data_IF_429759877487
#
_entry.id   IF_429759877487
#
_cell.length_a   1.000
_cell.length_b   1.000
_cell.length_c   1.000
_cell.angle_alpha   90.00
_cell.angle_beta   90.00
_cell.angle_gamma   90.00
#
_symmetry.space_group_name_H-M   'P 1'
#
loop_
_entity.id
_entity.type
_entity.pdbx_description
1 polymer ?
#
# COMPACT_ATOMS: atom_id res chain seq x y z
N UNK A 1 -11.12 10.77 10.93
CA UNK A 1 -11.62 11.42 10.10
C UNK A 1 -12.24 10.55 8.98
N UNK A 2 -13.30 11.04 8.59
CA UNK A 2 -13.63 9.98 7.01
C UNK A 2 -13.28 10.70 5.75
N UNK A 3 -12.59 9.49 4.70
CA UNK A 3 -12.22 9.68 3.76
C UNK A 3 -13.02 10.35 2.70
N UNK A 4 -13.41 11.35 2.25
CA UNK A 4 -14.10 12.58 0.94
C UNK A 4 -13.47 12.19 -0.11
N UNK A 5 -14.64 12.25 -0.91
CA UNK A 5 -14.66 11.59 -2.54
C UNK A 5 -15.42 12.15 -3.28
N UNK A 6 -15.37 12.56 -4.73
CA UNK A 6 -16.49 13.03 -5.96
C UNK A 6 -17.94 12.33 -5.38
N UNK A 7 -18.68 12.98 -5.00
CA UNK A 7 -19.93 12.31 -4.52
C UNK A 7 -20.50 12.67 -3.56
N UNK A 8 -19.33 12.61 -2.51
CA UNK A 8 -20.12 12.71 -1.01
C UNK A 8 -20.60 13.98 -0.64
N UNK A 9 -20.71 13.74 0.39
CA UNK A 9 -21.95 15.36 1.11
C UNK A 9 -22.12 15.24 2.20
N UNK A 10 -22.29 16.80 2.61
CA UNK A 10 -22.86 16.80 4.38
C UNK A 10 -21.80 17.89 4.64
N UNK A 11 -21.74 18.12 5.89
CA UNK A 11 -21.20 19.07 7.06
C UNK A 11 -19.35 19.07 7.10
N UNK A 12 -19.12 17.46 7.03
CA UNK A 12 -17.91 16.85 6.91
C UNK A 12 -17.12 17.98 5.69
N UNK A 13 -17.99 17.71 4.43
CA UNK A 13 -17.69 18.55 3.54
C UNK A 13 -17.54 19.87 3.37
N UNK A 14 -18.04 20.47 3.73
CA UNK A 14 -18.60 21.92 4.07
C UNK A 14 -17.26 22.35 4.88
N UNK A 15 -16.81 21.10 6.19
CA UNK A 15 -16.07 21.90 6.63
C UNK A 15 -14.56 21.71 5.81
N UNK A 16 -14.41 20.51 5.20
CA UNK A 16 -12.89 20.63 4.16
C UNK A 16 -12.86 21.89 3.58
N UNK A 17 -14.70 22.33 2.67
CA UNK A 17 -13.96 23.20 1.96
C UNK A 17 -13.72 24.45 2.43
N UNK A 18 -13.84 24.81 3.59
CA UNK A 18 -13.48 26.09 4.44
C UNK A 18 -12.00 26.02 4.63
N UNK A 19 -11.38 24.59 4.53
CA UNK A 19 -9.92 24.54 5.06
C UNK A 19 -9.09 24.36 4.05
N UNK A 20 -9.42 24.04 2.87
CA UNK A 20 -8.61 24.00 1.51
C UNK A 20 -8.79 25.92 0.95
N UNK A 21 -9.78 26.32 1.38
CA UNK A 21 -10.18 27.99 1.27
C UNK A 21 -9.16 28.66 2.17
N UNK A 22 -9.27 28.46 3.48
CA UNK A 22 -7.74 28.67 4.23
C UNK A 22 -6.45 28.38 4.05
N UNK A 23 -6.41 27.12 3.52
CA UNK A 23 -4.99 26.52 3.05
C UNK A 23 -4.58 27.44 1.64
N UNK A 24 -5.33 28.35 1.00
CA UNK A 24 -5.13 28.94 -0.20
C UNK A 24 -5.81 28.15 -1.41
N UNK A 25 -6.73 27.42 -1.24
CA UNK A 25 -7.56 26.87 -2.17
C UNK A 25 -8.90 26.80 -2.47
N UNK A 26 -8.96 28.22 -2.97
CA UNK A 26 -10.39 28.79 -3.10
C UNK A 26 -11.31 28.19 -3.46
N UNK A 27 -12.69 27.65 -2.72
CA UNK A 27 -13.59 26.84 -3.12
C UNK A 27 -14.29 26.98 -2.60
N UNK A 28 -16.06 27.41 -3.30
CA UNK A 28 -16.99 27.57 -2.67
C UNK A 28 -17.31 26.39 -1.13
N UNK A 29 -18.63 27.08 -0.57
CA UNK A 29 -19.10 26.00 0.64
C UNK A 29 -20.31 25.33 0.04
N UNK A 30 -20.20 24.44 -0.63
CA UNK A 30 -21.58 23.97 -1.40
C UNK A 30 -22.15 22.19 0.26
N UNK A 31 -21.42 22.22 0.49
CA UNK A 31 -21.28 20.98 1.42
C UNK A 31 -21.21 19.84 0.52
N UNK A 32 -21.28 19.85 -0.93
CA UNK A 32 -21.11 18.52 -2.01
C UNK A 32 -19.64 18.86 -2.42
N UNK A 33 -19.10 17.35 -2.59
CA UNK A 33 -17.60 17.13 -2.92
C UNK A 33 -18.05 16.91 -4.55
N UNK A 34 -18.02 18.37 -5.42
CA UNK A 34 -17.93 18.09 -6.59
C UNK A 34 -16.72 18.11 -6.98
N UNK A 35 -16.68 18.51 -8.81
CA UNK A 35 -15.70 18.54 -9.55
C UNK A 35 -14.22 19.84 -9.24
N UNK A 36 -14.99 20.99 -7.98
CA UNK A 36 -14.28 21.89 -7.74
C UNK A 36 -13.66 21.63 -6.82
N UNK A 37 -14.43 20.86 -5.57
CA UNK A 37 -13.77 20.55 -4.32
C UNK A 37 -12.57 19.70 -4.81
N UNK A 38 -12.85 18.76 -5.53
CA UNK A 38 -11.97 17.36 -6.09
C UNK A 38 -11.13 18.04 -6.83
N UNK A 39 -10.92 19.57 -7.59
CA UNK A 39 -9.66 20.48 -7.92
C UNK A 39 -9.00 21.05 -7.02
N UNK A 40 -9.64 21.35 -5.84
CA UNK A 40 -8.90 22.10 -4.94
C UNK A 40 -8.30 21.34 -3.60
N UNK A 41 -8.62 20.08 -4.18
CA UNK A 41 -7.91 18.94 -3.28
C UNK A 41 -6.51 18.29 -4.19
N UNK A 42 -6.90 18.61 -5.23
CA UNK A 42 -5.63 17.92 -6.37
C UNK A 42 -4.88 18.86 -6.22
N UNK A 43 -4.92 20.53 -5.98
CA UNK A 43 -4.60 21.23 -6.10
C UNK A 43 -3.21 21.31 -5.03
N UNK A 44 -3.58 21.03 -3.98
CA UNK A 44 -2.99 20.78 -2.76
C UNK A 44 -2.12 19.88 -2.71
N UNK A 45 -2.88 18.76 -3.31
CA UNK A 45 -1.77 17.22 -3.22
C UNK A 45 -0.17 17.72 -4.02
N UNK A 46 -1.05 18.00 -5.21
CA UNK A 46 -0.13 18.78 -6.14
C UNK A 46 1.11 19.64 -5.50
N UNK A 47 1.13 20.68 -4.63
CA UNK A 47 1.86 21.65 -4.08
C UNK A 47 2.51 20.96 -2.96
N UNK A 48 2.03 20.16 -2.34
CA UNK A 48 2.60 19.54 -1.15
C UNK A 48 3.44 18.16 -1.66
N UNK A 49 3.22 17.71 -3.01
CA UNK A 49 3.94 16.60 -3.44
C UNK A 49 3.10 15.01 -3.22
N UNK A 50 2.44 15.09 -2.77
CA UNK A 50 1.06 13.92 -2.31
C UNK A 50 0.62 13.09 -3.82
N UNK A 51 0.58 12.10 -3.63
CA UNK A 51 -0.13 11.31 -4.84
C UNK A 51 -1.81 12.29 -4.76
N UNK A 52 -1.36 12.63 -6.25
CA UNK A 52 -2.70 13.25 -7.18
C UNK A 52 -3.51 11.97 -7.26
N UNK A 53 -4.48 12.10 -6.35
CA UNK A 53 -6.06 11.54 -6.56
C UNK A 53 -6.92 11.56 -6.41
N UNK A 54 -7.52 12.90 -6.25
CA UNK A 54 -8.23 13.68 -5.58
C UNK A 54 -9.34 13.25 -4.62
N UNK A 55 -8.45 12.28 -3.70
CA UNK A 55 -9.07 11.80 -2.48
C UNK A 55 -8.67 12.67 -1.42
N UNK A 56 -9.57 13.13 -0.65
CA UNK A 56 -9.31 14.00 0.76
C UNK A 56 -9.33 12.56 2.33
N UNK A 57 -8.22 12.01 2.14
CA UNK A 57 -7.97 10.76 3.08
C UNK A 57 -7.25 11.85 3.97
N UNK A 58 -6.60 11.24 5.25
CA UNK A 58 -5.58 11.19 6.58
C UNK A 58 -4.40 12.19 5.88
N UNK A 59 -3.94 11.68 5.16
CA UNK A 59 -2.75 12.09 4.63
C UNK A 59 -2.78 13.54 3.72
N UNK A 60 -3.75 14.05 3.05
CA UNK A 60 -4.59 15.06 2.48
C UNK A 60 -5.30 15.98 3.60
N UNK A 61 -5.88 15.67 4.46
CA UNK A 61 -6.27 16.24 5.70
C UNK A 61 -5.11 16.72 6.24
N UNK A 62 -3.87 15.77 6.69
CA UNK A 62 -3.12 16.40 7.14
C UNK A 62 -1.78 17.48 6.52
N UNK A 63 -1.90 17.03 5.25
CA UNK A 63 -1.21 18.74 4.20
C UNK A 63 -2.21 19.50 4.32
N UNK A 64 -3.38 19.88 4.17
CA UNK A 64 -4.35 20.96 4.47
C UNK A 64 -3.98 21.72 5.93
N UNK A 65 -3.80 21.02 7.05
CA UNK A 65 -3.75 22.06 8.12
C UNK A 65 -1.81 22.34 8.70
N UNK A 66 -1.29 21.66 7.84
CA UNK A 66 0.51 21.64 8.09
C UNK A 66 0.85 22.23 6.61
N UNK A 67 0.34 22.12 5.37
CA UNK A 67 1.16 22.77 4.45
C UNK A 67 2.41 21.69 3.56
N UNK A 68 2.43 20.60 4.59
CA UNK A 68 3.47 19.91 3.88
C UNK A 68 2.61 18.11 4.41
N UNK A 69 3.52 17.60 3.30
CA UNK A 69 3.60 16.06 2.79
C UNK A 69 4.54 15.37 4.21
N UNK A 70 4.07 14.62 5.05
CA UNK A 70 5.08 13.88 5.63
C UNK A 70 6.33 12.74 4.94
N UNK A 71 7.11 13.11 4.80
CA UNK A 71 8.63 12.27 4.18
C UNK A 71 7.99 10.93 4.03
N UNK A 72 7.46 9.98 5.14
CA UNK A 72 7.00 8.80 5.09
C UNK A 72 5.96 8.36 3.96
N UNK A 73 5.39 9.55 3.69
CA UNK A 73 4.59 9.14 2.56
C UNK A 73 4.39 9.08 1.47
N UNK A 74 4.00 8.50 0.60
CA UNK A 74 3.84 8.32 -1.10
C UNK A 74 3.86 9.50 -1.53
N UNK A 75 4.63 10.13 -2.43
CA UNK A 75 4.66 10.81 -3.20
C UNK A 75 4.36 10.76 -4.74
N UNK A 76 3.89 11.67 -5.35
CA UNK A 76 3.84 12.00 -6.65
C UNK A 76 4.66 11.02 -7.77
N UNK A 77 6.09 11.96 -7.16
CA UNK A 77 7.28 11.37 -7.95
C UNK A 77 7.62 9.60 -7.83
N UNK A 78 7.40 8.85 -6.88
CA UNK A 78 7.72 7.55 -6.82
C UNK A 78 6.48 6.99 -7.75
N UNK A 79 5.37 7.28 -7.79
CA UNK A 79 4.34 6.68 -9.07
C UNK A 79 5.02 6.75 -10.01
N UNK A 80 5.47 8.26 -10.52
CA UNK A 80 6.50 8.15 -11.97
C UNK A 80 6.68 7.71 -11.95
N UNK A 81 8.17 7.76 -11.07
CA UNK A 81 9.46 6.55 -10.69
C UNK A 81 8.67 5.04 -11.10
N UNK A 82 8.17 4.38 -10.69
CA UNK A 82 7.35 3.72 -10.53
C UNK A 82 6.90 2.96 -11.95
N UNK A 83 5.92 3.86 -12.58
CA UNK A 83 5.79 3.79 -13.79
C UNK A 83 6.74 3.61 -15.34
N UNK A 84 7.83 4.46 -14.98
CA UNK A 84 8.85 4.11 -15.54
C UNK A 84 9.54 3.19 -16.08
N UNK A 85 10.11 2.32 -14.62
CA UNK A 85 10.21 1.40 -14.23
C UNK A 85 9.58 0.09 -15.02
N UNK A 86 8.36 0.13 -14.43
CA UNK A 86 7.15 -1.08 -15.04
C UNK A 86 7.27 -0.53 -16.77
N UNK A 87 7.68 0.22 -17.75
CA UNK A 87 7.45 0.64 -18.70
C UNK A 87 5.95 0.56 -18.88
N UNK A 88 4.72 1.25 -18.18
CA UNK A 88 3.90 1.42 -18.22
C UNK A 88 3.13 3.02 -17.94
N UNK A 89 2.19 3.04 -18.76
CA UNK A 89 1.17 4.26 -18.57
C UNK A 89 1.19 4.28 -16.63
N UNK A 90 1.41 6.43 -16.49
CA UNK A 90 1.20 6.78 -15.08
C UNK A 90 0.30 6.16 -14.63
N UNK A 91 -0.88 6.06 -15.29
CA UNK A 91 -2.68 5.88 -15.02
C UNK A 91 -2.69 4.31 -14.24
N UNK A 92 -1.91 3.20 -15.14
CA UNK A 92 -1.72 1.82 -14.51
C UNK A 92 -1.33 2.18 -12.88
N UNK A 93 -0.04 2.75 -12.62
CA UNK A 93 0.64 2.78 -11.50
C UNK A 93 -0.27 3.17 -10.49
N UNK A 94 -1.11 4.28 -10.68
CA UNK A 94 -2.28 5.12 -10.27
C UNK A 94 -3.20 3.79 -9.81
N UNK A 95 -4.05 3.65 -10.43
CA UNK A 95 -4.64 1.97 -10.47
C UNK A 95 -4.71 0.95 -9.68
N UNK A 96 -3.43 0.61 -9.43
CA UNK A 96 -2.77 -0.09 -8.97
C UNK A 96 -2.15 0.28 -7.45
N UNK A 97 -1.95 1.72 -7.05
CA UNK A 97 -1.76 2.38 -5.90
C UNK A 97 -3.13 1.92 -5.30
N UNK A 98 -3.78 3.01 -5.90
CA UNK A 98 -5.10 2.86 -5.33
C UNK A 98 -6.20 1.80 -4.72
N UNK A 99 -5.76 0.83 -5.78
CA UNK A 99 -6.69 -0.32 -4.86
C UNK A 99 -5.48 -1.21 -4.00
N UNK A 100 -4.34 -1.77 -4.51
CA UNK A 100 -3.83 -2.69 -3.79
C UNK A 100 -2.98 -1.72 -2.63
N UNK A 101 -2.76 -0.69 -2.52
CA UNK A 101 -2.01 0.01 -0.79
C UNK A 101 -2.58 -0.40 -0.17
N UNK A 102 -3.66 -0.43 0.51
CA UNK A 102 -4.69 -0.02 1.57
C UNK A 102 -4.53 1.25 1.86
N UNK A 103 -3.98 2.39 1.31
CA UNK A 103 -4.11 3.98 1.51
C UNK A 103 -2.94 3.89 2.45
N UNK A 104 -2.66 3.44 3.90
CA UNK A 104 -1.75 3.95 4.50
C UNK A 104 -0.94 2.43 4.83
N UNK A 105 0.40 2.40 4.61
CA UNK A 105 1.63 1.77 5.18
C UNK A 105 2.06 1.73 6.06
N UNK A 106 1.96 2.65 7.12
CA UNK A 106 2.11 2.45 8.79
C UNK A 106 0.81 2.16 9.83
N UNK A 107 1.15 1.67 10.40
CA UNK A 107 0.53 1.89 11.64
C UNK A 107 0.39 3.30 12.65
N UNK A 108 -0.38 3.59 13.65
CA UNK A 108 -0.40 4.82 13.88
C UNK A 108 0.89 5.39 14.79
N UNK A 109 1.31 4.01 15.52
CA UNK A 109 2.82 4.05 16.06
C UNK A 109 3.98 3.84 15.54
N UNK A 110 3.70 4.05 14.04
CA UNK A 110 4.83 4.76 12.93
C UNK A 110 5.70 3.40 12.60
N UNK A 111 5.06 1.90 13.41
CA UNK A 111 5.79 1.22 12.36
C UNK A 111 5.17 0.62 11.24
N UNK A 112 5.61 0.01 10.05
CA UNK A 112 4.98 -0.83 9.10
C UNK A 112 3.85 -1.17 9.83
N UNK A 113 2.91 -1.32 8.81
CA UNK A 113 1.82 -2.69 8.64
C UNK A 113 2.10 -4.42 8.35
N UNK A 114 2.37 -4.79 9.25
CA UNK A 114 2.50 -6.36 9.00
C UNK A 114 1.39 -7.11 9.28
N UNK A 115 1.68 -8.42 8.41
CA UNK A 115 0.57 -9.69 9.16
C UNK A 115 1.61 -10.77 8.74
N UNK A 116 2.16 -11.13 10.20
CA UNK A 116 2.43 -11.76 10.60
C UNK A 116 2.04 -13.59 10.12
N UNK A 117 3.04 -14.37 9.37
CA UNK A 117 2.30 -15.86 8.79
C UNK A 117 3.03 -17.08 9.70
N UNK A 118 2.72 -17.67 10.52
CA UNK A 118 2.65 -18.75 11.29
C UNK A 118 3.03 -19.64 10.49
N UNK A 119 2.54 -19.93 9.62
CA UNK A 119 2.43 -20.91 8.30
C UNK A 119 3.87 -20.86 7.65
N UNK A 120 4.20 -20.08 7.19
CA UNK A 120 5.31 -19.45 6.75
C UNK A 120 7.15 -19.36 7.88
N UNK A 121 6.83 -19.06 8.80
CA UNK A 121 7.04 -19.26 9.94
C UNK A 121 7.96 -20.32 10.53
N UNK A 122 6.89 -21.42 10.16
CA UNK A 122 6.98 -23.23 10.23
C UNK A 122 8.56 -23.53 9.36
N UNK A 123 7.85 -23.11 7.64
CA UNK A 123 8.13 -23.32 6.73
C UNK A 123 9.72 -22.48 6.71
N UNK A 124 10.19 -21.62 7.17
CA UNK A 124 10.83 -20.73 7.06
C UNK A 124 12.29 -21.31 8.45
N UNK A 125 11.61 -21.87 9.30
CA UNK A 125 12.67 -22.84 9.90
C UNK A 125 13.40 -23.82 9.71
N UNK A 126 12.39 -24.16 9.10
CA UNK A 126 12.86 -25.83 8.47
C UNK A 126 13.81 -25.24 7.22
N UNK A 127 13.62 -24.41 6.47
CA UNK A 127 14.89 -23.96 5.63
C UNK A 127 15.98 -23.44 6.16
N UNK A 128 15.88 -22.84 7.36
CA UNK A 128 17.20 -22.91 8.23
C UNK A 128 17.67 -24.03 9.40
N UNK A 129 17.37 -24.92 8.63
CA UNK A 129 17.66 -26.50 9.40
C UNK A 129 16.98 -26.78 11.04
N UNK A 130 15.82 -25.72 11.42
CA UNK A 130 15.79 -25.64 12.54
C UNK A 130 13.97 -26.91 12.59
N UNK A 131 14.50 -27.78 13.41
CA UNK A 131 13.05 -28.68 13.75
C UNK A 131 11.47 -27.23 14.15
N UNK A 132 10.87 -27.32 13.52
CA UNK A 132 9.66 -26.70 14.10
C UNK A 132 8.68 -27.05 14.79
N UNK A 133 8.80 -28.25 14.98
CA UNK A 133 7.62 -29.35 15.60
C UNK A 133 7.82 -28.87 17.50
N UNK A 134 8.90 -29.07 17.42
CA UNK A 134 8.82 -28.57 19.69
C UNK A 134 8.27 -26.80 19.74
N UNK A 135 8.51 -26.46 18.86
CA UNK A 135 8.15 -24.87 18.80
C UNK A 135 6.84 -24.60 18.60
N UNK A 136 6.15 -25.27 17.68
CA UNK A 136 4.83 -25.74 17.21
C UNK A 136 4.11 -25.97 18.29
N UNK A 137 4.41 -27.10 19.16
CA UNK A 137 3.88 -27.40 20.10
C UNK A 137 3.99 -26.62 21.62
N UNK A 138 4.87 -25.64 21.51
CA UNK A 138 4.98 -24.89 22.73
C UNK A 138 4.53 -23.34 22.57
N UNK A 139 4.31 -22.94 21.22
CA UNK A 139 3.66 -21.43 20.32
C UNK A 139 2.84 -21.87 19.74
N UNK A 140 1.60 -22.67 19.52
CA UNK A 140 1.40 -22.46 18.47
C UNK A 140 0.21 -21.43 17.78
N UNK A 141 0.28 -20.34 18.27
CA UNK A 141 0.09 -19.05 17.55
C UNK A 141 1.09 -18.33 16.81
N UNK A 142 2.59 -18.87 17.23
CA UNK A 142 3.49 -18.49 16.47
C UNK A 142 4.07 -19.10 15.54
N UNK A 143 4.30 -20.24 15.94
CA UNK A 143 4.59 -21.77 14.52
C UNK A 143 3.22 -22.39 14.35
N UNK A 144 2.87 -23.02 13.19
CA UNK A 144 2.06 -23.69 12.79
C UNK A 144 1.91 -24.65 11.32
N UNK A 145 1.34 -25.26 11.16
CA UNK A 145 1.51 -25.75 9.81
C UNK A 145 -0.24 -25.03 9.41
N UNK A 146 -0.69 -24.74 9.98
CA UNK A 146 -1.81 -24.27 9.55
C UNK A 146 -1.69 -22.59 9.50
N UNK A 147 -2.45 -21.81 8.49
CA UNK A 147 -2.56 -20.32 8.45
C UNK A 147 -3.23 -19.50 9.62
N UNK A 148 -3.72 -18.50 9.89
CA UNK A 148 -4.38 -18.03 10.81
C UNK A 148 -3.41 -17.98 11.89
N UNK A 149 -4.38 -17.49 12.99
CA UNK A 149 -3.48 -16.92 14.05
C UNK A 149 -3.66 -15.83 14.30
N UNK A 150 -4.07 -14.71 13.45
CA UNK A 150 -4.15 -13.37 12.83
C UNK A 150 -4.60 -12.73 14.43
N UNK A 151 -4.01 -11.36 14.74
CA UNK A 151 -4.60 -10.52 15.33
C UNK A 151 -5.17 -9.28 15.19
N UNK A 152 -3.97 -8.69 14.15
CA UNK A 152 -4.36 -7.68 13.20
C UNK A 152 -3.66 -6.32 13.96
N UNK A 153 -3.33 -5.07 12.85
CA UNK A 153 -2.92 -4.27 13.29
C UNK A 153 -1.43 -4.06 14.53
N UNK A 154 -1.43 -3.32 15.43
CA UNK A 154 -0.33 -3.38 16.20
C UNK A 154 0.18 -4.66 17.02
N UNK A 155 -0.98 -5.64 17.37
CA UNK A 155 -0.93 -6.73 17.84
C UNK A 155 0.07 -7.72 16.68
N UNK A 156 0.08 -7.86 15.58
CA UNK A 156 0.97 -8.30 15.03
C UNK A 156 2.30 -8.69 15.43
N UNK A 157 3.03 -7.23 15.48
CA UNK A 157 4.09 -7.11 16.41
C UNK A 157 4.57 -7.73 17.24
N UNK A 158 3.53 -7.82 18.57
CA UNK A 158 3.64 -8.82 19.35
C UNK A 158 4.17 -10.70 18.96
N UNK A 159 3.43 -10.73 17.95
CA UNK A 159 3.82 -12.32 17.29
C UNK A 159 4.82 -12.50 16.25
N UNK A 160 5.36 -11.38 15.90
CA UNK A 160 6.27 -11.26 15.27
C UNK A 160 7.77 -10.81 16.06
N UNK A 161 8.16 -10.66 17.04
CA UNK A 161 8.70 -10.25 18.44
C UNK A 161 9.05 -11.64 19.03
N UNK A 162 7.55 -12.39 19.09
CA UNK A 162 8.01 -13.65 19.71
C UNK A 162 8.89 -14.63 19.24
N UNK A 163 8.54 -14.43 17.39
CA UNK A 163 9.49 -15.01 16.50
C UNK A 163 10.52 -14.87 16.74
N UNK A 164 11.20 -13.38 16.74
CA UNK A 164 12.49 -13.13 16.89
C UNK A 164 13.07 -13.64 17.95
N UNK A 165 12.65 -14.00 18.44
CA UNK A 165 13.33 -14.25 19.87
C UNK A 165 13.86 -15.95 19.87
N UNK A 166 13.37 -16.93 18.23
CA UNK A 166 13.28 -18.39 18.09
C UNK A 166 14.51 -18.04 16.99
N UNK A 167 13.96 -17.26 15.89
CA UNK A 167 14.94 -16.95 14.64
C UNK A 167 14.40 -15.77 14.34
N UNK A 168 15.36 -14.73 14.10
CA UNK A 168 15.17 -13.17 13.95
C UNK A 168 14.91 -13.07 12.50
N UNK A 169 15.48 -13.87 11.19
CA UNK A 169 15.55 -13.80 10.11
C UNK A 169 14.05 -14.62 9.52
N UNK A 170 13.94 -15.74 10.24
CA UNK A 170 12.57 -16.47 9.97
C UNK A 170 11.39 -15.66 9.82
N UNK A 171 11.52 -15.02 11.05
CA UNK A 171 10.15 -14.32 11.82
C UNK A 171 10.08 -13.03 10.60
N UNK A 172 10.97 -12.17 10.74
CA UNK A 172 11.15 -11.16 9.30
C UNK A 172 10.86 -11.73 8.04
N UNK A 173 11.27 -12.52 7.52
CA UNK A 173 10.71 -13.48 6.72
C UNK A 173 9.30 -13.88 5.80
N UNK A 174 8.62 -14.11 7.06
CA UNK A 174 7.66 -14.76 7.59
C UNK A 174 6.33 -13.96 7.66
N UNK A 175 6.61 -12.38 7.58
CA UNK A 175 5.80 -11.43 7.51
C UNK A 175 5.72 -10.70 5.82
N UNK A 176 4.63 -10.19 6.03
CA UNK A 176 3.96 -9.17 4.88
C UNK A 176 3.96 -8.14 5.51
N UNK A 177 4.75 -6.90 4.68
CA UNK A 177 5.25 -5.44 4.72
C UNK A 177 4.69 -4.20 4.15
N UNK A 178 4.33 -3.44 5.07
CA UNK A 178 4.13 -2.10 3.96
C UNK A 178 2.38 -2.11 3.46
N UNK A 179 2.48 -0.84 2.90
CA UNK A 179 1.44 -0.51 1.76
C UNK A 179 0.79 -1.93 1.07
N UNK A 180 1.35 -2.65 0.12
CA UNK A 180 1.28 -3.42 -0.78
C UNK A 180 1.75 -4.94 -0.25
N UNK A 181 1.78 -5.09 0.98
CA UNK A 181 1.89 -6.22 1.88
C UNK A 181 2.99 -6.94 1.41
N UNK A 182 3.99 -6.88 0.64
CA UNK A 182 5.01 -7.88 0.19
C UNK A 182 5.53 -8.54 1.23
N UNK A 183 5.98 -9.87 1.04
CA UNK A 183 6.24 -11.42 1.84
C UNK A 183 7.78 -11.05 1.42
N UNK A 184 8.42 -11.07 3.15
CA UNK A 184 9.65 -10.77 3.29
C UNK A 184 10.85 -11.85 3.07
N UNK A 185 10.48 -13.27 2.64
CA UNK A 185 10.90 -14.07 2.33
C UNK A 185 11.53 -14.01 1.01
N UNK A 186 10.42 -12.82 0.14
CA UNK A 186 11.46 -12.52 -1.15
C UNK A 186 12.39 -12.12 -1.66
N UNK A 187 12.61 -11.43 -0.24
CA UNK A 187 13.84 -10.02 -0.31
C UNK A 187 15.43 -10.23 -1.18
N UNK A 188 15.75 -11.64 -1.48
CA UNK A 188 16.96 -12.31 -2.16
C UNK A 188 16.21 -12.08 -3.55
N UNK A 189 14.92 -12.29 -3.93
CA UNK A 189 14.36 -12.61 -5.39
C UNK A 189 14.57 -11.21 -5.47
N UNK A 190 13.96 -10.52 -4.95
CA UNK A 190 13.94 -8.83 -5.37
C UNK A 190 14.87 -8.05 -4.73
N UNK A 191 16.13 -8.46 -4.67
CA UNK A 191 17.33 -8.20 -4.69
C UNK A 191 17.75 -6.52 -4.14
N UNK A 192 17.30 -7.80 -2.46
CA UNK A 192 17.83 -6.63 -1.32
C UNK A 192 18.93 -7.68 -1.12
N UNK A 193 19.94 -6.67 -0.14
CA UNK A 193 20.79 -7.02 0.25
C UNK A 193 21.03 -8.31 1.26
N UNK A 194 19.85 -8.46 2.59
CA UNK A 194 19.57 -9.08 3.30
C UNK A 194 17.84 -8.89 3.32
N UNK A 195 17.31 -9.61 4.31
CA UNK A 195 16.08 -9.58 5.20
C UNK A 195 16.26 -8.44 5.62
N UNK A 196 16.98 -7.70 6.55
CA UNK A 196 17.40 -6.61 7.97
C UNK A 196 17.39 -5.14 6.85
N UNK A 197 17.79 -5.45 5.59
CA UNK A 197 17.77 -4.37 4.65
C UNK A 197 16.37 -4.48 3.70
N UNK A 198 15.79 -5.12 3.37
CA UNK A 198 14.42 -5.03 2.83
C UNK A 198 13.60 -4.68 3.73
N UNK A 199 13.57 -5.07 5.35
CA UNK A 199 12.75 -4.14 6.80
C UNK A 199 12.94 -3.32 6.95
N UNK A 200 14.22 -2.68 6.55
CA UNK A 200 15.11 -1.13 6.77
C UNK A 200 14.04 -0.40 5.55
N UNK A 201 13.97 -0.59 4.65
CA UNK A 201 13.57 -0.16 3.76
C UNK A 201 11.83 -0.07 3.72
N UNK A 202 10.98 -1.02 4.16
CA UNK A 202 9.88 -0.63 4.39
C UNK A 202 9.59 0.28 6.00
N UNK A 203 10.53 0.23 6.50
CA UNK A 203 10.57 1.12 7.59
C UNK A 203 10.85 2.78 7.38
N UNK A 204 11.81 2.44 6.38
CA UNK A 204 12.25 3.78 5.96
C UNK A 204 10.54 4.80 5.20
N UNK A 205 9.87 4.05 4.42
CA UNK A 205 9.12 5.12 3.68
C UNK A 205 8.14 4.17 3.06
N UNK A 206 6.74 5.04 2.51
CA UNK A 206 5.76 4.26 1.64
C UNK A 206 6.18 4.13 0.52
N UNK A 207 7.46 5.28 0.10
CA UNK A 207 8.38 4.91 -1.61
C UNK A 207 8.97 3.74 -1.87
N UNK A 208 9.37 3.48 -0.57
CA UNK A 208 10.11 2.15 -0.53
C UNK A 208 9.31 1.03 -0.46
N UNK A 209 8.26 1.17 0.31
CA UNK A 209 7.19 0.09 0.33
C UNK A 209 6.79 -0.17 -1.25
N UNK A 210 6.36 0.98 -1.81
CA UNK A 210 5.93 0.96 -3.49
C UNK A 210 7.42 0.06 -4.33
N UNK A 211 8.58 0.66 -3.92
CA UNK A 211 9.65 -0.15 -4.36
C UNK A 211 9.54 -1.13 -4.70
N UNK A 212 9.56 -2.02 -3.09
CA UNK A 212 9.10 -3.36 -2.89
C UNK A 212 7.77 -3.96 -3.90
N UNK A 213 6.88 -3.60 -4.24
CA UNK A 213 6.35 -3.84 -4.79
C UNK A 213 6.29 -3.71 -6.60
N UNK A 214 6.91 -2.68 -7.17
CA UNK A 214 7.35 -2.89 -8.02
C UNK A 214 8.76 -4.14 -8.71
N UNK A 215 9.60 -3.92 -8.10
CA UNK A 215 10.50 -5.26 -7.88
C UNK A 215 9.76 -6.77 -7.69
N UNK A 216 8.78 -6.91 -7.15
CA UNK A 216 7.68 -8.01 -7.00
C UNK A 216 7.42 -8.56 -8.40
N UNK A 217 6.58 -6.90 -9.21
CA UNK A 217 5.44 -7.14 -10.07
C UNK A 217 6.93 -7.41 -11.59
N UNK A 218 8.09 -6.60 -11.59
CA UNK A 218 9.10 -6.79 -12.01
C UNK A 218 9.90 -7.75 -12.26
N UNK A 219 9.95 -8.63 -11.00
CA UNK A 219 10.74 -9.88 -11.13
C UNK A 219 9.39 -11.33 -11.48
N UNK A 220 8.44 -11.00 -12.08
CA UNK A 220 6.86 -11.58 -12.71
C UNK A 220 7.20 -11.18 -13.70
N UNK A 221 7.76 -11.46 -15.46
CA UNK A 221 7.14 -11.57 -16.71
C UNK A 221 5.50 -11.53 -17.23
N UNK A 222 4.94 -12.33 -16.28
CA UNK A 222 3.32 -12.60 -16.45
C UNK A 222 3.06 -11.59 -15.90
N UNK A 223 2.98 -10.93 -14.67
CA UNK A 223 2.42 -9.95 -14.45
C UNK A 223 2.64 -8.64 -14.83
N UNK A 224 4.00 -8.67 -15.32
CA UNK A 224 4.68 -7.13 -16.04
C UNK A 224 3.71 -6.96 -17.61
N UNK A 225 3.56 -8.55 -18.65
CA UNK A 225 2.77 -8.56 -19.79
C UNK A 225 1.30 -8.23 -19.27
N UNK A 226 0.55 -8.69 -18.10
CA UNK A 226 -0.53 -8.41 -17.50
C UNK A 226 -0.91 -7.16 -17.57
N UNK A 227 0.22 -6.27 -17.01
CA UNK A 227 -0.14 -5.07 -16.34
C UNK A 227 0.14 -3.90 -17.57
N UNK A 228 1.19 -4.02 -18.68
CA UNK A 228 1.18 -3.37 -20.29
C UNK A 228 0.16 -3.42 -20.75
N UNK A 229 -0.37 -4.65 -20.49
CA UNK A 229 -1.63 -5.25 -21.55
C UNK A 229 -3.08 -4.73 -20.98
N UNK A 230 -2.93 -4.21 -19.93
CA UNK A 230 -4.04 -4.20 -18.96
C UNK A 230 -4.97 -5.35 -18.73
N UNK A 231 -4.40 -5.91 -18.54
CA UNK A 231 -5.22 -7.46 -18.43
C UNK A 231 -5.36 -7.51 -16.99
N UNK A 232 -6.45 -6.72 -16.72
CA UNK A 232 -6.65 -6.50 -14.66
C UNK A 232 -6.66 -7.75 -14.20
N UNK A 233 -7.99 -8.57 -14.58
CA UNK A 233 -8.01 -9.61 -14.10
C UNK A 233 -6.92 -10.80 -14.16
N UNK A 234 -6.20 -10.91 -15.38
CA UNK A 234 -5.34 -11.75 -15.10
C UNK A 234 -3.64 -11.48 -13.88
N UNK A 235 -3.64 -9.62 -13.97
CA UNK A 235 -2.68 -9.07 -12.86
C UNK A 235 -3.59 -9.62 -11.72
N UNK A 236 -4.31 -9.43 -11.07
CA UNK A 236 -5.44 -9.32 -10.01
C UNK A 236 -5.49 -10.79 -9.07
N UNK A 237 -5.44 -11.67 -10.40
CA UNK A 237 -5.32 -13.31 -10.06
C UNK A 237 -3.51 -13.43 -9.59
N UNK A 238 -2.67 -13.09 -10.54
CA UNK A 238 -1.45 -13.36 -10.09
C UNK A 238 -0.93 -12.57 -8.84
N UNK A 239 -1.07 -11.85 -8.04
CA UNK A 239 -0.89 -10.54 -7.37
C UNK A 239 -1.58 -10.97 -6.03
N UNK A 240 -3.20 -10.75 -6.13
CA UNK A 240 -3.83 -11.25 -5.01
C UNK A 240 -4.04 -12.53 -4.96
N UNK A 241 -3.69 -13.84 -6.15
CA UNK A 241 -4.30 -15.09 -5.67
C UNK A 241 -5.74 -15.37 -6.11
N UNK A 242 -6.11 -16.62 -6.02
CA UNK A 242 -7.48 -17.27 -6.50
C UNK A 242 -8.80 -16.35 -6.05
N UNK A 243 -8.76 -15.52 -5.17
CA UNK A 243 -9.91 -15.28 -4.53
C UNK A 243 -10.07 -13.61 -5.02
N UNK A 244 -9.39 -12.96 -6.25
CA UNK A 244 -9.35 -11.62 -6.81
C UNK A 244 -10.82 -11.41 -6.96
N UNK A 245 -10.94 -12.18 -7.86
CA UNK A 245 -12.55 -11.82 -8.12
C UNK A 245 -13.94 -11.55 -6.90
N UNK A 246 -13.60 -12.56 -6.36
CA UNK A 246 -14.48 -12.07 -5.04
C UNK A 246 -14.55 -11.09 -4.29
N UNK A 247 -13.24 -10.47 -4.55
CA UNK A 247 -12.91 -9.14 -3.78
C UNK A 247 -12.61 -7.63 -4.73
N UNK A 248 -13.66 -8.17 -6.00
CA UNK A 248 -13.66 -7.47 -7.19
C UNK A 248 -12.66 -6.44 -7.43
N UNK A 249 -10.75 -7.01 -7.00
CA UNK A 249 -9.38 -6.49 -7.33
C UNK A 249 -9.76 -6.18 -9.02
N UNK A 250 -9.87 -6.91 -10.10
CA UNK A 250 -9.97 -6.53 -11.41
C UNK A 250 -11.01 -5.69 -12.08
N UNK A 251 -12.35 -5.40 -11.21
CA UNK A 251 -13.14 -4.56 -11.62
C UNK A 251 -12.74 -3.16 -11.04
N UNK A 252 -12.19 -3.36 -9.72
CA UNK A 252 -11.82 -1.80 -9.34
C UNK A 252 -10.40 -1.25 -9.59
N UNK A 253 -9.49 -2.05 -10.75
CA UNK A 253 -8.42 -1.94 -10.96
C UNK A 253 -8.99 -1.23 -12.08
N UNK A 254 -9.80 -1.90 -13.12
CA UNK A 254 -10.27 -1.41 -14.62
C UNK A 254 -10.48 0.20 -14.20
N UNK A 255 -11.51 0.12 -12.90
CA UNK A 255 -12.33 1.43 -13.47
C UNK A 255 -11.65 2.79 -12.80
N UNK A 256 -10.44 2.36 -11.65
CA UNK A 256 -9.44 3.33 -11.21
C UNK A 256 -8.40 3.57 -12.28
N UNK A 257 -8.13 2.73 -13.47
CA UNK A 257 -7.58 3.11 -14.97
C UNK A 257 -8.00 3.91 -15.59
N UNK A 258 -9.21 3.90 -15.39
CA UNK A 258 -10.11 4.64 -16.71
C UNK A 258 -10.12 6.20 -16.00
N UNK A 259 -10.29 6.59 -15.00
CA UNK A 259 -10.44 7.40 -14.05
C UNK A 259 -9.28 8.34 -14.18
N UNK A 260 -7.89 7.46 -14.04
CA UNK A 260 -6.39 8.36 -13.72
C UNK A 260 -6.77 8.73 -15.61
N UNK A 261 -7.06 7.61 -16.21
CA UNK A 261 -6.55 7.76 -17.93
C UNK A 261 -7.69 9.19 -18.77
N UNK A 262 -8.57 9.10 -18.24
CA UNK A 262 -9.58 10.13 -18.28
C UNK A 262 -8.47 11.43 -18.11
N UNK A 263 -8.14 11.58 -16.62
CA UNK A 263 -8.14 13.04 -15.74
C UNK A 263 -6.65 13.19 -16.61
N UNK A 264 -5.55 12.11 -16.82
CA UNK A 264 -4.42 12.66 -17.93
C UNK A 264 -4.61 13.27 -19.41
N UNK A 265 -6.08 12.61 -20.15
CA UNK A 265 -6.24 13.67 -21.34
C UNK A 265 -6.89 14.46 -20.91
N UNK A 266 -7.46 15.19 -19.85
CA UNK A 266 -8.26 16.19 -19.83
C UNK A 266 -7.32 17.35 -19.60
N UNK A 267 -5.96 16.84 -19.37
CA UNK A 267 -4.92 17.82 -18.62
C UNK A 267 -3.70 18.07 -20.05
N UNK A 268 -4.14 17.10 -21.20
CA UNK A 268 -3.27 17.29 -22.18
C UNK A 268 -3.74 18.23 -23.39
#
# INVERSE_FOLDING_TARGET
MKTHRLGDYGDDVGLLQRRLTRAGFPVDVTHVYDEATESAVRAIQKKTGLVDDGIAGPKTLAAIATGRRDPKHLADADIVSAADRLGVPLACVRAVNEVESKGVGFLSDGRPKILFERHIFWQRLKARGIDPAPIAAKYPNICSQATGGYQGGAAEYTRLAAAELIDAGAAYESASWGAFQVMGYHWERLGYSSIDDFVARMENGEGEQLDAFVRYVSADPALVAALKGRKWAVFARGYNGANYARDLYDVKLARAYDKYAAAAKAAA
#
